data_IF_858868298510
#
_entry.id   IF_858868298510
#
_cell.length_a   1.000
_cell.length_b   1.000
_cell.length_c   1.000
_cell.angle_alpha   90.00
_cell.angle_beta   90.00
_cell.angle_gamma   90.00
#
_symmetry.space_group_name_H-M   'P 1'
#
loop_
_entity.id
_entity.type
_entity.pdbx_description
1 polymer ?
#
# COMPACT_ATOMS: atom_id res chain seq x y z
N UNK A 1 63.52 -14.02 -46.52
CA UNK A 1 63.33 -13.57 -45.20
C UNK A 1 62.27 -12.41 -44.96
N UNK A 2 61.18 -12.99 -44.02
CA UNK A 2 60.28 -11.33 -43.34
C UNK A 2 58.82 -11.86 -44.59
N UNK A 3 58.00 -12.42 -44.16
CA UNK A 3 56.43 -12.09 -44.26
C UNK A 3 55.97 -11.85 -43.25
N UNK A 4 55.28 -10.73 -43.51
CA UNK A 4 54.79 -10.04 -42.31
C UNK A 4 52.97 -10.39 -42.37
N UNK A 5 52.56 -11.37 -41.73
CA UNK A 5 51.23 -11.43 -41.22
C UNK A 5 50.33 -10.66 -39.97
N UNK A 6 49.41 -9.28 -41.31
CA UNK A 6 48.58 -8.57 -40.55
C UNK A 6 47.55 -9.35 -40.35
N UNK A 7 47.59 -9.50 -39.32
CA UNK A 7 45.92 -10.35 -38.78
C UNK A 7 44.98 -9.65 -38.28
N UNK A 8 44.15 -9.78 -38.99
CA UNK A 8 42.49 -8.75 -38.83
C UNK A 8 42.14 -9.97 -37.88
N UNK A 9 41.72 -8.88 -36.47
CA UNK A 9 40.76 -9.44 -35.43
C UNK A 9 39.54 -8.37 -35.50
N UNK A 10 38.92 -9.11 -36.45
CA UNK A 10 37.28 -8.83 -36.50
C UNK A 10 36.77 -9.31 -35.25
N UNK A 11 37.14 -8.28 -34.26
CA UNK A 11 35.72 -8.11 -32.98
C UNK A 11 33.92 -8.35 -33.61
N UNK A 12 33.13 -9.20 -33.56
CA UNK A 12 32.05 -9.42 -33.54
C UNK A 12 31.16 -8.89 -32.48
N UNK A 13 31.14 -7.46 -32.73
CA UNK A 13 30.26 -6.99 -31.68
C UNK A 13 28.61 -7.16 -32.55
N UNK A 14 28.53 -8.52 -31.74
CA UNK A 14 27.06 -8.83 -32.04
C UNK A 14 26.18 -7.80 -31.27
N UNK A 15 25.41 -7.22 -31.90
CA UNK A 15 24.03 -6.52 -30.94
C UNK A 15 23.59 -7.14 -29.54
N UNK A 16 24.03 -7.17 -28.36
CA UNK A 16 23.05 -7.40 -27.26
C UNK A 16 21.85 -6.74 -27.64
N UNK A 17 20.88 -7.36 -28.38
CA UNK A 17 19.35 -7.08 -28.60
C UNK A 17 19.08 -7.14 -26.95
N UNK A 18 18.38 -5.78 -25.98
CA UNK A 18 17.88 -5.98 -24.91
C UNK A 18 16.84 -6.59 -25.05
N UNK A 19 16.60 -7.93 -24.45
CA UNK A 19 15.43 -8.40 -24.37
C UNK A 19 14.40 -7.66 -23.26
N UNK A 20 13.77 -6.82 -23.98
CA UNK A 20 12.33 -6.15 -23.72
C UNK A 20 11.89 -6.41 -22.45
N UNK A 21 11.54 -6.43 -21.32
CA UNK A 21 10.84 -6.70 -20.52
C UNK A 21 9.37 -7.21 -20.90
N UNK A 22 9.09 -8.30 -20.64
CA UNK A 22 7.78 -9.20 -21.23
C UNK A 22 6.54 -8.65 -20.33
N UNK A 23 6.82 -7.90 -18.83
CA UNK A 23 5.82 -7.27 -18.73
C UNK A 23 6.59 -6.13 -16.66
N UNK A 24 6.48 -5.50 -16.63
CA UNK A 24 7.22 -4.53 -15.72
C UNK A 24 6.06 -3.77 -14.46
N UNK A 25 6.13 -4.23 -13.56
CA UNK A 25 5.24 -3.76 -12.52
C UNK A 25 5.73 -2.69 -11.43
N UNK A 26 5.34 -1.55 -11.47
CA UNK A 26 5.90 -0.60 -10.20
C UNK A 26 5.52 -1.02 -8.43
N UNK A 27 6.08 -1.07 -7.55
CA UNK A 27 5.98 -1.23 -6.28
C UNK A 27 5.05 -0.31 -6.15
N UNK A 28 3.95 0.06 -6.13
CA UNK A 28 2.88 0.97 -5.38
C UNK A 28 1.69 0.06 -5.17
N UNK A 29 1.70 0.05 -3.18
CA UNK A 29 0.59 -0.36 -2.98
C UNK A 29 -0.80 -0.02 -3.29
N UNK A 30 -2.52 -0.46 -3.67
CA UNK A 30 -3.37 0.04 -3.78
C UNK A 30 -3.76 1.04 -2.48
N UNK A 31 -4.53 2.04 -2.84
CA UNK A 31 -5.10 2.97 -1.98
C UNK A 31 -6.36 2.67 -2.02
N UNK A 32 -7.52 2.86 -0.87
CA UNK A 32 -8.83 3.03 -1.28
C UNK A 32 -8.95 4.51 -0.63
N UNK A 33 -10.13 5.26 -1.49
CA UNK A 33 -10.29 6.24 -1.31
C UNK A 33 -11.06 6.22 0.30
N UNK A 34 -10.92 7.31 0.65
CA UNK A 34 -11.75 7.64 2.33
C UNK A 34 -13.16 8.73 1.68
N UNK A 35 -13.17 8.95 0.95
CA UNK A 35 -14.31 9.41 0.45
C UNK A 35 -14.97 9.13 -0.86
N UNK A 36 -16.40 9.12 -0.88
CA UNK A 36 -16.57 8.96 -2.92
C UNK A 36 -16.13 9.80 -3.67
N UNK A 37 -15.71 10.90 -3.56
CA UNK A 37 -15.16 11.91 -4.11
C UNK A 37 -13.90 12.44 -4.34
N UNK A 38 -12.95 11.61 -3.41
CA UNK A 38 -11.90 11.59 -2.81
C UNK A 38 -10.78 10.64 -3.75
N UNK A 39 -10.53 10.03 -5.15
CA UNK A 39 -9.96 9.43 -6.11
C UNK A 39 -9.11 9.98 -6.51
N UNK A 40 -8.90 10.95 -6.37
CA UNK A 40 -7.54 12.00 -6.66
C UNK A 40 -6.73 12.16 -5.64
N UNK A 41 -7.53 12.25 -4.46
CA UNK A 41 -6.34 12.15 -3.50
C UNK A 41 -5.89 11.31 -3.13
N UNK A 42 -6.66 9.63 -2.93
CA UNK A 42 -6.04 8.24 -2.92
C UNK A 42 -4.84 8.41 -4.03
N UNK A 43 -5.31 8.70 -5.25
CA UNK A 43 -3.83 8.12 -6.43
C UNK A 43 -2.88 9.50 -5.90
N UNK A 44 -2.99 10.51 -5.59
CA UNK A 44 -2.01 11.74 -4.86
C UNK A 44 -1.44 10.50 -3.84
N UNK A 45 -1.78 10.07 -2.68
CA UNK A 45 -1.70 9.34 -1.84
C UNK A 45 -0.50 8.57 -2.26
N UNK A 46 -0.80 7.61 -3.28
CA UNK A 46 0.32 6.42 -3.66
C UNK A 46 1.39 7.00 -4.39
N UNK A 47 0.93 7.95 -5.43
CA UNK A 47 2.44 8.92 -6.11
C UNK A 47 3.07 9.43 -4.85
N UNK A 48 2.96 9.79 -4.36
CA UNK A 48 3.37 10.77 -3.19
C UNK A 48 4.07 9.84 -2.04
N UNK A 49 3.88 8.75 -1.51
CA UNK A 49 4.32 7.87 -1.07
C UNK A 49 5.49 6.90 -1.77
N UNK A 50 4.93 6.65 -3.26
CA UNK A 50 6.07 6.42 -4.30
C UNK A 50 7.67 7.03 -4.50
N UNK A 51 7.16 8.68 -4.06
CA UNK A 51 7.96 9.52 -4.36
C UNK A 51 8.80 10.09 -2.80
N UNK A 52 8.63 9.30 -1.91
CA UNK A 52 8.30 9.91 -0.78
C UNK A 52 8.52 11.06 -0.19
N UNK A 53 7.19 11.82 -0.87
CA UNK A 53 6.58 12.70 -0.31
C UNK A 53 6.01 13.01 1.12
N UNK A 54 6.20 13.29 2.00
CA UNK A 54 6.04 13.11 3.27
C UNK A 54 4.26 13.74 3.46
N UNK A 55 3.14 13.37 4.33
CA UNK A 55 2.23 14.30 4.46
C UNK A 55 2.09 15.06 5.07
N UNK A 56 1.76 16.28 4.50
CA UNK A 56 1.58 17.31 5.50
C UNK A 56 0.90 17.10 7.07
N UNK A 57 -0.04 16.49 7.01
CA UNK A 57 -1.16 15.87 8.04
C UNK A 57 -0.65 15.04 8.52
N UNK A 58 -0.05 14.53 9.61
CA UNK A 58 0.72 13.68 10.02
C UNK A 58 0.04 12.12 10.10
N UNK A 59 -1.62 12.62 10.67
CA UNK A 59 -2.53 11.33 10.98
C UNK A 59 -2.96 10.74 9.82
N UNK A 60 -3.52 12.03 8.36
CA UNK A 60 -4.17 11.47 7.58
C UNK A 60 -3.85 11.99 5.87
N UNK A 61 -3.14 10.92 5.17
CA UNK A 61 -2.47 11.32 3.75
C UNK A 61 -3.35 12.35 3.20
N UNK A 62 -4.84 11.31 2.79
CA UNK A 62 -5.80 12.18 2.01
C UNK A 62 -6.40 13.67 2.52
N UNK A 63 -6.59 13.52 3.56
CA UNK A 63 -6.88 14.50 4.34
C UNK A 63 -5.86 16.08 4.60
N UNK A 64 -4.70 15.34 4.80
CA UNK A 64 -3.58 16.77 4.10
C UNK A 64 -3.86 16.84 3.12
N UNK A 65 -4.08 15.88 2.21
CA UNK A 65 -3.84 16.50 0.77
C UNK A 65 -4.90 17.53 0.28
N UNK A 66 -6.00 17.04 0.86
CA UNK A 66 -7.31 17.90 0.87
C UNK A 66 -7.33 19.31 1.40
N UNK A 67 -6.91 19.45 2.54
CA UNK A 67 -6.30 20.87 3.80
C UNK A 67 -5.68 21.43 2.88
N UNK A 68 -4.64 21.06 2.25
CA UNK A 68 -3.31 21.82 1.93
C UNK A 68 -3.87 22.66 0.57
N UNK A 69 -5.13 22.38 -0.46
CA UNK A 69 -5.64 22.70 -1.76
C UNK A 69 -7.11 23.12 -0.91
N UNK A 70 -6.81 23.85 0.61
CA UNK A 70 -7.56 24.81 0.96
C UNK A 70 -9.44 24.60 -0.07
N UNK A 71 -9.38 23.25 0.25
CA UNK A 71 -10.73 22.58 0.19
C UNK A 71 -11.82 22.31 1.43
N UNK A 72 -10.94 22.16 2.49
CA UNK A 72 -11.45 22.08 3.80
C UNK A 72 -11.72 23.49 4.71
N UNK A 73 -11.99 24.68 4.18
CA UNK A 73 -11.75 26.14 4.80
C UNK A 73 -12.12 26.10 6.02
N UNK A 74 -11.68 26.46 6.81
CA UNK A 74 -12.14 26.22 8.59
C UNK A 74 -12.52 24.80 9.46
N UNK A 75 -12.07 24.03 8.78
CA UNK A 75 -12.68 22.49 9.75
C UNK A 75 -11.15 22.01 9.74
N UNK A 76 -10.75 21.87 10.98
CA UNK A 76 -9.78 20.97 11.25
C UNK A 76 -9.74 19.37 10.80
N UNK A 77 -10.96 19.14 10.87
CA UNK A 77 -11.42 17.95 10.38
C UNK A 77 -11.84 17.56 9.23
N UNK A 78 -11.52 16.39 8.09
CA UNK A 78 -11.51 16.39 6.78
C UNK A 78 -13.17 16.14 6.64
N UNK A 79 -13.92 16.19 7.59
CA UNK A 79 -15.14 14.72 7.69
C UNK A 79 -16.37 15.53 6.67
N UNK A 80 -16.00 16.99 6.97
CA UNK A 80 -17.24 17.84 6.47
C UNK A 80 -16.91 18.28 4.94
N UNK A 81 -15.49 18.10 4.45
CA UNK A 81 -14.88 17.52 2.98
C UNK A 81 -15.80 17.48 2.35
N UNK A 82 -16.37 17.25 1.49
CA UNK A 82 -17.66 16.87 0.42
C UNK A 82 -17.69 17.40 -0.49
N UNK A 83 -16.43 18.05 -1.25
CA UNK A 83 -16.46 18.60 -2.39
C UNK A 83 -15.83 17.67 -3.65
N UNK A 84 -16.59 17.91 -4.78
CA UNK A 84 -16.62 17.01 -5.71
C UNK A 84 -15.36 16.98 -6.55
N UNK A 85 -14.51 15.79 -7.08
CA UNK A 85 -13.29 15.84 -7.60
C UNK A 85 -12.13 17.19 -7.95
N UNK A 86 -11.19 16.83 -7.80
CA UNK A 86 -10.18 17.54 -8.79
C UNK A 86 -10.46 17.10 -9.67
N UNK A 87 -10.32 18.03 -10.86
CA UNK A 87 -10.18 17.54 -12.33
C UNK A 87 -8.66 17.31 -12.80
N UNK A 88 -8.34 16.78 -13.72
CA UNK A 88 -6.84 16.12 -14.48
C UNK A 88 -6.06 18.01 -13.56
N UNK A 89 -6.77 19.07 -14.01
CA UNK A 89 -5.86 20.49 -13.69
C UNK A 89 -5.60 20.40 -12.51
N UNK A 90 -6.48 20.04 -11.68
CA UNK A 90 -6.33 20.24 -9.66
C UNK A 90 -5.75 19.14 -9.32
N UNK A 91 -5.38 17.72 -9.72
CA UNK A 91 -4.65 16.69 -9.95
C UNK A 91 -2.90 16.96 -10.51
N UNK A 92 -2.70 17.98 -11.54
CA UNK A 92 -1.31 18.23 -12.00
C UNK A 92 -1.07 19.59 -10.91
N UNK A 93 -1.62 20.56 -10.44
CA UNK A 93 -1.09 21.57 -9.64
C UNK A 93 -1.12 20.70 -8.55
N UNK A 94 -1.59 19.57 -7.99
CA UNK A 94 -1.45 18.91 -6.63
C UNK A 94 -0.07 17.80 -6.48
N UNK A 95 0.39 17.53 -7.79
CA UNK A 95 1.53 17.00 -8.04
C UNK A 95 2.54 18.23 -7.94
N UNK A 96 2.42 19.17 -8.43
CA UNK A 96 3.90 20.07 -8.34
C UNK A 96 3.70 20.94 -7.53
N UNK A 97 2.80 21.13 -6.17
CA UNK A 97 2.68 22.16 -5.23
C UNK A 97 2.63 21.45 -3.92
N UNK A 98 2.03 20.26 -3.38
CA UNK A 98 1.86 19.38 -2.74
C UNK A 98 3.23 19.36 -1.81
N UNK A 99 4.17 18.62 -2.52
CA UNK A 99 5.62 18.88 -2.41
C UNK A 99 6.33 19.70 -1.35
N UNK A 100 6.33 21.06 -1.87
CA UNK A 100 6.84 21.99 -1.45
C UNK A 100 5.91 22.38 -0.53
N UNK A 101 4.87 22.03 -0.16
CA UNK A 101 3.95 22.46 0.79
C UNK A 101 4.67 21.54 2.52
N UNK A 102 4.65 20.33 1.59
CA UNK A 102 4.92 18.88 2.96
C UNK A 102 6.35 19.21 3.45
N UNK A 103 7.29 19.30 2.61
CA UNK A 103 8.73 19.51 2.56
C UNK A 103 8.72 20.78 4.16
N UNK A 104 7.85 21.66 3.98
CA UNK A 104 8.26 22.75 5.05
C UNK A 104 7.71 22.41 6.31
N UNK A 105 6.91 21.47 6.46
CA UNK A 105 6.35 20.75 7.74
C UNK A 105 7.09 19.40 8.22
N UNK A 106 8.28 18.83 7.23
CA UNK A 106 8.88 17.54 7.14
C UNK A 106 10.51 17.79 7.97
N UNK A 107 11.38 16.93 8.12
CA UNK A 107 12.57 16.91 8.31
C UNK A 107 13.53 16.47 7.03
N UNK A 108 12.19 16.22 6.17
CA UNK A 108 12.72 15.64 4.46
C UNK A 108 13.36 17.04 3.81
N UNK A 109 14.36 16.72 3.02
CA UNK A 109 15.45 17.42 2.41
C UNK A 109 14.26 17.95 1.29
N UNK A 110 14.14 19.33 0.34
CA UNK A 110 13.21 19.59 -0.79
C UNK A 110 12.98 18.34 -1.55
N UNK A 111 11.54 18.33 -1.71
CA UNK A 111 11.10 17.55 -2.77
C UNK A 111 10.05 18.32 -3.70
N UNK A 112 10.80 17.97 -5.05
CA UNK A 112 9.81 18.60 -6.20
C UNK A 112 9.32 17.68 -7.25
N UNK A 113 8.06 17.18 -7.42
CA UNK A 113 7.47 16.33 -8.34
C UNK A 113 6.94 17.50 -9.47
N UNK A 114 8.02 17.43 -11.08
CA UNK A 114 7.06 18.09 -11.97
C UNK A 114 5.76 16.26 -13.27
N UNK A 115 5.04 17.03 -13.80
CA UNK A 115 4.68 16.28 -14.52
C UNK A 115 4.32 16.12 -15.83
N UNK A 116 3.63 15.76 -17.05
CA UNK A 116 3.16 16.24 -18.35
C UNK A 116 1.68 16.04 -18.30
N UNK A 117 0.66 16.88 -18.88
CA UNK A 117 -0.59 16.59 -18.88
C UNK A 117 -0.79 16.81 -20.56
N UNK A 118 -1.91 15.25 -20.61
CA UNK A 118 -2.14 14.91 -22.09
C UNK A 118 -3.58 14.85 -22.03
N UNK A 119 -4.14 15.04 -23.15
CA UNK A 119 -5.49 14.68 -23.47
C UNK A 119 -5.73 13.35 -24.17
N UNK A 120 -6.30 12.53 -23.44
CA UNK A 120 -6.62 10.88 -24.32
C UNK A 120 -5.66 10.15 -23.08
N UNK A 121 -5.59 9.12 -24.42
CA UNK A 121 -4.78 7.74 -23.81
C UNK A 121 -3.50 8.21 -24.02
N UNK A 122 -2.35 7.78 -23.61
CA UNK A 122 -0.78 6.89 -24.31
C UNK A 122 -1.10 6.09 -24.97
N UNK A 123 -0.29 5.48 -26.08
CA UNK A 123 -0.07 4.59 -26.77
C UNK A 123 0.48 3.33 -26.06
N UNK A 124 0.13 2.48 -26.52
CA UNK A 124 1.13 1.18 -26.25
C UNK A 124 2.45 1.63 -25.36
N UNK A 125 3.28 1.83 -26.35
CA UNK A 125 4.71 1.68 -26.68
C UNK A 125 5.00 3.19 -25.46
N UNK A 126 4.31 4.34 -25.61
CA UNK A 126 4.66 4.80 -24.56
C UNK A 126 4.23 5.29 -23.40
N UNK A 127 3.02 3.61 -22.90
CA UNK A 127 2.98 3.11 -21.31
C UNK A 127 4.31 2.74 -21.07
N UNK A 128 4.62 1.10 -22.06
CA UNK A 128 5.82 0.51 -21.41
C UNK A 128 6.42 1.30 -20.89
N UNK A 129 7.05 2.38 -22.33
CA UNK A 129 8.45 3.37 -21.80
C UNK A 129 8.08 4.10 -20.15
N UNK A 130 6.85 4.59 -19.97
CA UNK A 130 6.66 5.38 -18.72
C UNK A 130 7.10 4.19 -17.70
N UNK A 131 6.57 3.22 -17.61
CA UNK A 131 6.72 2.28 -16.73
C UNK A 131 7.94 1.76 -16.50
N UNK A 132 8.57 1.03 -17.69
CA UNK A 132 10.08 0.45 -17.64
C UNK A 132 11.24 1.66 -16.91
N UNK A 133 10.82 2.84 -17.36
CA UNK A 133 11.29 3.99 -16.68
C UNK A 133 10.82 4.60 -14.83
N UNK A 134 10.34 3.86 -14.36
CA UNK A 134 10.27 3.79 -13.45
C UNK A 134 8.73 4.72 -12.97
N UNK A 135 8.18 4.93 -13.64
CA UNK A 135 7.36 6.05 -13.68
C UNK A 135 5.64 5.88 -14.04
N UNK A 136 4.78 5.75 -12.77
CA UNK A 136 3.33 5.38 -12.88
C UNK A 136 2.96 6.56 -13.69
N UNK A 137 1.42 6.12 -14.30
CA UNK A 137 0.59 6.81 -14.81
C UNK A 137 -0.74 7.06 -14.44
N UNK A 138 -1.04 8.26 -14.17
CA UNK A 138 -2.22 8.71 -13.41
C UNK A 138 -3.00 8.66 -15.04
N UNK A 139 -4.43 8.05 -14.55
CA UNK A 139 -5.18 8.20 -15.72
C UNK A 139 -7.10 8.42 -14.95
N UNK A 140 -7.30 9.87 -15.78
CA UNK A 140 -8.49 10.51 -15.51
C UNK A 140 -9.46 9.54 -16.68
N UNK A 141 -10.25 8.45 -16.04
CA UNK A 141 -11.34 7.70 -15.93
C UNK A 141 -13.03 7.77 -16.55
N UNK A 142 -13.66 7.62 -17.06
CA UNK A 142 -15.34 7.97 -16.91
C UNK A 142 -15.99 6.49 -17.30
N UNK A 143 -15.88 5.71 -16.77
CA UNK A 143 -16.35 4.28 -16.73
C UNK A 143 -18.01 4.35 -16.68
N UNK A 144 -18.32 3.68 -17.59
CA UNK A 144 -19.75 3.48 -18.33
C UNK A 144 -20.63 3.01 -16.75
N UNK A 145 -21.31 4.17 -16.14
CA UNK A 145 -22.60 3.77 -15.13
C UNK A 145 -22.07 4.47 -13.85
N UNK A 146 -20.83 5.63 -13.56
CA UNK A 146 -20.79 6.04 -12.89
C UNK A 146 -21.35 7.66 -13.35
N UNK A 147 -22.61 7.32 -13.06
CA UNK A 147 -23.57 8.71 -13.17
C UNK A 147 -24.31 9.10 -10.78
N UNK A 148 -23.00 9.01 -10.71
CA UNK A 148 -23.13 10.05 -9.57
C UNK A 148 -22.84 11.41 -9.73
N UNK A 149 -24.23 11.73 -9.03
CA UNK A 149 -24.94 13.17 -9.71
C UNK A 149 -23.73 14.55 -9.70
N UNK A 150 -22.82 14.83 -10.83
CA UNK A 150 -21.49 15.69 -10.71
C UNK A 150 -20.17 15.38 -10.85
N UNK A 151 -20.46 13.96 -10.45
CA UNK A 151 -19.21 13.79 -10.58
C UNK A 151 -18.71 12.66 -11.72
N UNK A 152 -18.05 13.60 -12.78
CA UNK A 152 -17.80 13.33 -14.01
C UNK A 152 -16.63 13.07 -14.65
N UNK A 153 -16.02 12.56 -13.29
CA UNK A 153 -14.48 12.14 -13.58
C UNK A 153 -13.97 11.50 -12.49
N UNK A 154 -13.45 10.27 -12.83
CA UNK A 154 -12.55 9.10 -11.26
C UNK A 154 -10.99 9.08 -12.02
N UNK A 155 -9.95 9.04 -11.32
CA UNK A 155 -8.83 9.03 -11.25
C UNK A 155 -8.38 7.53 -10.70
N UNK A 156 -7.39 6.72 -11.65
CA UNK A 156 -6.78 5.27 -11.49
C UNK A 156 -5.43 6.17 -11.68
N UNK A 157 -4.31 4.93 -10.88
CA UNK A 157 -3.20 4.92 -11.67
C UNK A 157 -3.27 3.50 -12.03
N UNK A 158 -2.14 3.34 -13.26
CA UNK A 158 -1.57 2.76 -13.93
C UNK A 158 0.02 2.41 -13.46
N UNK A 159 0.00 1.32 -12.71
CA UNK A 159 1.69 1.20 -12.45
C UNK A 159 2.08 -0.11 -13.11
N UNK A 160 1.36 -1.46 -13.52
CA UNK A 160 2.18 -1.62 -14.68
C UNK A 160 1.85 -2.03 -16.09
N UNK A 161 2.63 -3.09 -16.54
CA UNK A 161 1.90 -3.68 -18.21
C UNK A 161 2.40 -5.25 -17.77
N UNK A 162 1.48 -6.07 -18.94
CA UNK A 162 2.10 -7.30 -19.37
C UNK A 162 1.98 -8.03 -20.29
N UNK A 163 2.87 -8.21 -21.49
CA UNK A 163 2.65 -8.34 -23.30
C UNK A 163 2.83 -9.94 -23.21
N UNK A 164 3.21 -10.27 -22.13
CA UNK A 164 3.57 -11.94 -22.60
C UNK A 164 2.64 -12.48 -23.54
N UNK A 165 1.30 -12.06 -23.53
CA UNK A 165 0.31 -12.67 -24.53
C UNK A 165 0.16 -12.29 -25.42
N UNK A 166 0.90 -11.29 -26.05
CA UNK A 166 0.89 -10.58 -27.54
C UNK A 166 -0.46 -9.41 -27.30
N UNK A 167 -1.46 -9.49 -26.36
CA UNK A 167 -2.29 -8.41 -25.88
C UNK A 167 -1.86 -8.02 -24.98
N UNK A 168 -1.78 -5.87 -24.67
CA UNK A 168 -1.60 -5.42 -23.61
C UNK A 168 -1.87 -5.26 -22.19
N UNK A 169 -2.06 -5.90 -21.30
CA UNK A 169 -2.42 -5.60 -20.35
C UNK A 169 -2.03 -5.42 -19.21
N UNK A 170 -2.66 -4.27 -18.56
CA UNK A 170 -1.99 -3.42 -17.89
C UNK A 170 -2.85 -3.52 -15.92
N UNK A 171 -1.79 -3.58 -15.33
CA UNK A 171 -1.81 -3.47 -13.33
C UNK A 171 -2.27 -2.09 -13.08
N UNK A 172 -3.38 -1.90 -12.81
CA UNK A 172 -4.37 -0.43 -13.16
C UNK A 172 -4.76 -0.52 -11.30
N UNK A 173 -4.08 0.35 -10.00
CA UNK A 173 -4.74 0.77 -8.46
C UNK A 173 -5.97 1.95 -8.93
N UNK A 174 -7.06 1.44 -8.99
CA UNK A 174 -8.08 2.08 -8.71
C UNK A 174 -8.66 1.69 -7.01
N UNK A 175 -8.80 3.73 -6.75
CA UNK A 175 -9.35 3.74 -5.24
C UNK A 175 -10.60 3.66 -4.68
N UNK A 176 -11.37 3.34 -5.42
CA UNK A 176 -12.89 3.37 -5.48
C UNK A 176 -13.41 1.45 -4.84
N UNK A 177 -13.69 1.87 -3.83
CA UNK A 177 -14.05 0.05 -3.26
C UNK A 177 -15.37 -0.74 -4.03
N UNK A 178 -15.07 -0.86 -5.42
CA UNK A 178 -16.47 -1.21 -5.70
C UNK A 178 -17.23 -2.77 -5.48
N UNK A 179 -16.05 -3.33 -4.49
CA UNK A 179 -16.53 -5.02 -3.35
C UNK A 179 -17.14 -4.74 -2.28
N UNK A 180 -17.19 -3.12 -1.99
CA UNK A 180 -18.20 -2.61 -0.59
C UNK A 180 -19.51 -2.72 -1.18
N UNK A 181 -20.11 -3.71 0.13
CA UNK A 181 -21.41 -3.42 0.18
C UNK A 181 -22.49 -2.19 -0.40
N UNK A 182 -21.89 -1.14 0.21
CA UNK A 182 -22.68 0.15 0.23
C UNK A 182 -22.29 0.81 -2.02
N UNK A 183 -22.21 0.07 -2.44
CA UNK A 183 -21.69 0.54 -4.06
C UNK A 183 -21.38 -0.88 -4.80
N UNK A 184 -22.29 -1.99 -4.31
CA UNK A 184 -22.57 -3.07 -5.17
C UNK A 184 -23.48 -2.39 -6.64
N UNK A 185 -24.43 -1.80 -6.23
CA UNK A 185 -25.22 -0.68 -7.25
C UNK A 185 -24.53 -0.27 -8.04
N UNK A 186 -23.29 0.06 -8.36
CA UNK A 186 -22.17 0.50 -9.20
C UNK A 186 -21.81 -1.04 -9.87
N UNK A 187 -21.75 -1.56 -10.59
CA UNK A 187 -21.56 -2.45 -11.31
C UNK A 187 -19.64 -2.11 -11.62
N UNK A 188 -18.91 -3.18 -11.19
CA UNK A 188 -17.26 -3.16 -10.88
C UNK A 188 -16.76 -2.72 -13.21
N UNK A 189 -16.52 -1.80 -13.36
CA UNK A 189 -16.13 -1.42 -14.52
C UNK A 189 -14.81 -2.57 -15.12
N UNK A 190 -13.90 -3.01 -14.06
CA UNK A 190 -13.13 -4.21 -14.87
C UNK A 190 -13.34 -5.15 -14.86
N UNK A 191 -14.68 -6.04 -14.21
CA UNK A 191 -15.54 -7.08 -14.87
C UNK A 191 -15.88 -7.60 -16.12
N UNK A 192 -16.32 -9.03 -17.23
CA UNK A 192 -15.96 -10.09 -16.71
C UNK A 192 -14.23 -10.97 -16.47
N UNK A 193 -13.49 -9.69 -17.17
CA UNK A 193 -12.03 -10.52 -17.82
C UNK A 193 -11.33 -10.81 -16.57
N UNK A 194 -11.64 -10.20 -15.44
CA UNK A 194 -10.65 -10.45 -14.12
C UNK A 194 -10.60 -11.94 -14.08
N UNK A 195 -9.33 -12.54 -13.49
CA UNK A 195 -9.31 -13.24 -13.48
C UNK A 195 -9.27 -12.95 -11.73
N UNK A 196 -10.42 -13.06 -11.19
CA UNK A 196 -10.50 -12.84 -9.72
C UNK A 196 -10.14 -14.06 -8.77
N UNK A 197 -8.47 -14.35 -8.82
CA UNK A 197 -8.86 -15.44 -8.06
C UNK A 197 -8.51 -15.41 -6.79
N UNK A 198 -8.54 -13.71 -6.55
CA UNK A 198 -7.65 -13.63 -4.84
C UNK A 198 -8.92 -12.41 -4.54
N UNK A 199 -8.88 -12.09 -3.15
CA UNK A 199 -9.52 -11.01 -2.67
C UNK A 199 -9.46 -9.81 -3.27
N UNK A 200 -10.41 -8.73 -3.58
CA UNK A 200 -9.92 -7.52 -4.39
C UNK A 200 -9.46 -6.27 -3.49
N UNK A 201 -8.09 -5.58 -3.76
CA UNK A 201 -6.74 -5.15 -3.20
C UNK A 201 -7.55 -3.53 -3.59
N UNK A 202 -8.21 -3.54 -4.66
CA UNK A 202 -8.12 -2.17 -5.29
C UNK A 202 -6.85 -2.00 -6.17
N UNK A 203 -6.29 -3.05 -6.98
CA UNK A 203 -5.56 -3.35 -8.09
C UNK A 203 -6.54 -4.13 -8.96
N UNK A 204 -6.22 -4.36 -10.10
CA UNK A 204 -6.98 -4.80 -11.23
C UNK A 204 -5.98 -4.66 -12.52
N UNK A 205 -6.12 -5.91 -12.81
CA UNK A 205 -5.92 -6.35 -14.44
C UNK A 205 -6.82 -6.20 -15.34
N UNK A 206 -6.52 -5.47 -16.60
CA UNK A 206 -7.67 -5.00 -17.63
C UNK A 206 -6.68 -4.78 -19.29
N UNK A 207 -7.26 -5.25 -20.35
CA UNK A 207 -6.25 -5.16 -21.58
C UNK A 207 -6.29 -3.50 -21.67
N UNK A 208 -5.61 -2.83 -22.59
CA UNK A 208 -5.14 -1.29 -22.68
C UNK A 208 -6.28 -1.08 -23.54
N UNK A 209 -6.54 -1.68 -25.00
CA UNK A 209 -7.88 -0.97 -25.44
C UNK A 209 -8.92 -1.60 -24.39
N UNK A 210 -9.62 -2.22 -23.71
CA UNK A 210 -10.96 -2.21 -22.86
C UNK A 210 -10.57 -0.97 -21.88
N UNK A 211 -9.13 -0.87 -21.25
CA UNK A 211 -9.66 0.16 -20.63
C UNK A 211 -9.13 1.97 -21.32
N UNK A 212 -8.91 1.80 -22.08
CA UNK A 212 -9.09 3.38 -23.11
C UNK A 212 -10.29 3.45 -23.58
N UNK A 213 -11.54 2.49 -24.51
CA UNK A 213 -12.69 2.24 -24.98
C UNK A 213 -13.66 2.33 -23.71
N UNK A 214 -13.61 1.36 -22.68
CA UNK A 214 -14.91 0.85 -22.26
C UNK A 214 -14.92 1.95 -20.84
N UNK A 215 -13.79 1.80 -19.99
CA UNK A 215 -13.65 2.65 -19.05
C UNK A 215 -13.23 3.87 -19.12
N UNK A 216 -13.32 4.39 -20.63
CA UNK A 216 -12.82 5.85 -20.47
C UNK A 216 -11.90 6.50 -20.56
N UNK A 217 -10.64 6.62 -20.84
CA UNK A 217 -9.34 6.93 -20.63
C UNK A 217 -9.22 8.36 -21.45
N UNK A 218 -9.44 9.40 -20.55
CA UNK A 218 -9.94 11.08 -20.83
C UNK A 218 -8.77 11.39 -20.90
N UNK A 219 -7.81 11.57 -19.73
CA UNK A 219 -6.81 12.17 -19.92
C UNK A 219 -5.65 11.57 -18.86
N UNK A 220 -4.26 12.35 -19.49
CA UNK A 220 -3.35 11.09 -18.45
C UNK A 220 -2.35 12.86 -18.09
N UNK A 221 -2.01 12.18 -16.93
CA UNK A 221 -0.72 13.02 -16.35
C UNK A 221 0.48 11.61 -16.21
N UNK A 222 1.78 11.98 -16.90
CA UNK A 222 2.75 10.88 -17.35
C UNK A 222 4.08 11.84 -17.07
N UNK A 223 5.47 10.94 -17.33
CA UNK A 223 6.46 12.04 -17.21
C UNK A 223 6.78 12.25 -15.86
N UNK A 224 6.21 11.84 -14.67
CA UNK A 224 6.36 11.95 -13.23
C UNK A 224 7.95 12.03 -12.79
N UNK A 225 8.40 12.99 -12.09
CA UNK A 225 10.28 13.16 -12.63
C UNK A 225 10.10 13.35 -10.90
N UNK A 226 11.15 13.19 -10.08
CA UNK A 226 11.51 13.26 -8.76
C UNK A 226 12.25 14.15 -8.71
N UNK A 227 12.83 15.47 -8.07
CA UNK A 227 13.97 16.57 -8.04
C UNK A 227 14.08 16.85 -6.82
N UNK A 228 15.23 16.35 -6.24
CA UNK A 228 15.56 16.92 -4.65
C UNK A 228 16.44 15.57 -4.17
N UNK A 229 17.02 16.23 -2.70
CA UNK A 229 18.06 15.40 -2.09
C UNK A 229 17.27 13.94 -2.16
N UNK A 230 16.01 13.61 -1.13
CA UNK A 230 15.36 13.04 -0.69
C UNK A 230 14.42 12.00 -1.99
N UNK A 231 14.27 12.30 -3.17
CA UNK A 231 14.02 11.31 -4.37
C UNK A 231 14.66 10.40 -4.70
N UNK A 232 14.00 8.95 -4.43
CA UNK A 232 14.10 7.68 -5.21
C UNK A 232 14.92 8.00 -6.16
N UNK A 233 16.31 7.02 -6.32
CA UNK A 233 17.19 6.99 -6.90
C UNK A 233 16.58 6.17 -8.43
N UNK A 234 17.14 7.35 -9.34
CA UNK A 234 15.97 6.64 -11.01
C UNK A 234 15.71 4.81 -11.01
N UNK A 235 17.35 4.11 -10.50
CA UNK A 235 17.26 2.72 -9.98
C UNK A 235 16.50 1.69 -9.15
N UNK A 236 15.27 2.64 -8.07
CA UNK A 236 14.59 2.31 -7.01
C UNK A 236 13.59 1.37 -8.16
N UNK A 237 12.69 -0.01 -8.29
CA UNK A 237 11.72 -0.42 -8.49
C UNK A 237 11.25 -0.79 -9.45
N UNK A 238 11.83 -1.22 -10.44
CA UNK A 238 11.02 -2.78 -11.08
C UNK A 238 11.68 -3.65 -10.02
N UNK A 239 10.24 -4.38 -10.06
CA UNK A 239 10.04 -5.33 -9.20
C UNK A 239 10.95 -7.14 -9.49
N UNK A 240 12.51 -6.36 -9.31
CA UNK A 240 13.07 -8.24 -8.67
C UNK A 240 13.46 -8.12 -7.10
N UNK A 241 13.73 -7.25 -6.27
CA UNK A 241 14.38 -6.90 -5.47
C UNK A 241 13.26 -7.22 -3.96
N UNK A 242 13.71 -7.95 -3.41
CA UNK A 242 13.67 -8.04 -2.22
C UNK A 242 13.02 -6.93 -0.62
N UNK A 243 11.67 -7.01 -0.68
CA UNK A 243 11.58 -6.02 1.15
C UNK A 243 12.80 -6.24 1.48
N UNK A 244 12.24 -5.16 2.65
CA UNK A 244 13.76 -4.97 3.78
C UNK A 244 13.22 -6.03 5.10
N UNK A 245 15.04 -6.87 5.18
CA UNK A 245 14.60 -8.22 5.34
C UNK A 245 13.78 -8.22 6.50
N UNK A 246 14.12 -7.64 7.07
CA UNK A 246 13.92 -7.62 8.94
C UNK A 246 12.54 -7.17 9.50
N UNK A 247 11.65 -6.89 8.28
CA UNK A 247 10.58 -6.43 8.02
C UNK A 247 9.34 -8.10 7.81
N UNK A 248 10.17 -8.16 6.83
CA UNK A 248 10.06 -9.79 6.05
C UNK A 248 9.82 -10.92 7.45
N UNK A 249 11.02 -10.72 8.04
CA UNK A 249 11.49 -11.70 8.65
C UNK A 249 10.22 -11.85 10.66
N UNK A 250 10.01 -11.12 11.12
CA UNK A 250 8.67 -11.17 11.72
C UNK A 250 7.58 -11.01 11.43
N UNK A 251 7.14 -10.28 10.37
CA UNK A 251 5.87 -10.74 9.63
C UNK A 251 6.06 -11.91 9.19
N UNK A 252 6.68 -12.65 8.94
CA UNK A 252 6.38 -14.22 8.23
C UNK A 252 6.98 -14.85 9.31
N UNK A 253 7.45 -14.78 10.36
CA UNK A 253 7.18 -15.59 11.77
C UNK A 253 5.75 -15.83 12.17
N UNK A 254 5.12 -14.42 12.14
CA UNK A 254 3.74 -14.68 12.89
C UNK A 254 2.96 -15.28 11.97
N UNK A 255 3.32 -15.02 10.39
CA UNK A 255 2.56 -16.01 9.18
C UNK A 255 2.89 -17.16 9.57
N UNK A 256 3.94 -17.86 9.81
CA UNK A 256 4.35 -18.95 9.93
C UNK A 256 3.66 -19.58 11.32
N UNK A 257 2.99 -18.95 12.21
CA UNK A 257 2.87 -19.07 13.30
C UNK A 257 1.36 -19.54 13.43
N UNK A 258 0.54 -18.58 12.58
CA UNK A 258 -0.82 -19.03 12.29
C UNK A 258 -0.54 -20.38 10.83
N UNK A 259 -2.07 -20.92 11.54
CA UNK A 259 -2.10 -22.50 10.64
C UNK A 259 -2.33 -22.61 9.42
N UNK A 260 -2.19 -23.08 8.47
CA UNK A 260 -3.09 -24.37 7.37
C UNK A 260 -3.37 -22.89 6.02
N UNK A 261 -3.31 -22.22 5.48
CA UNK A 261 -3.69 -21.58 4.23
C UNK A 261 -3.26 -19.92 3.81
N UNK A 262 -1.61 -20.08 3.15
CA UNK A 262 -1.04 -18.68 3.20
C UNK A 262 -0.53 -18.33 1.70
N UNK A 263 -1.26 -18.01 1.10
CA UNK A 263 -1.21 -17.90 -0.44
C UNK A 263 -0.98 -15.84 -0.92
N UNK A 264 -1.48 -15.64 0.02
CA UNK A 264 -1.51 -13.50 -0.43
C UNK A 264 -1.53 -12.86 0.90
N UNK A 265 -0.26 -12.05 1.21
CA UNK A 265 -0.52 -10.92 2.10
C UNK A 265 -1.30 -9.72 1.11
N UNK A 266 -2.11 -9.48 1.70
CA UNK A 266 -3.34 -8.57 0.99
C UNK A 266 -3.72 -7.43 2.06
N UNK A 267 -3.53 -5.94 2.15
CA UNK A 267 -4.27 -4.96 3.11
C UNK A 267 -5.57 -4.65 2.17
N UNK A 268 -6.58 -4.59 2.72
CA UNK A 268 -7.90 -4.80 2.48
C UNK A 268 -8.47 -3.45 3.69
N UNK A 269 -9.68 -2.96 3.50
CA UNK A 269 -10.65 -2.09 3.96
C UNK A 269 -9.91 -0.99 4.62
N UNK A 270 -10.64 0.12 5.09
CA UNK A 270 -10.07 0.96 5.92
C UNK A 270 -11.08 1.43 6.30
N UNK A 271 -11.00 1.92 8.16
CA UNK A 271 -11.41 2.66 8.67
C UNK A 271 -10.61 3.42 9.28
N UNK A 272 -10.91 5.03 8.64
CA UNK A 272 -9.96 6.44 10.12
C UNK A 272 -10.93 6.34 10.68
N UNK A 273 -10.61 5.95 11.94
CA UNK A 273 -11.16 6.33 13.50
C UNK A 273 -9.97 7.69 13.56
N UNK A 274 -10.43 8.54 15.07
CA UNK A 274 -9.46 9.64 15.03
C UNK A 274 -7.99 8.93 15.72
N UNK A 275 -8.21 7.64 15.93
CA UNK A 275 -6.89 7.28 16.09
C UNK A 275 -5.71 7.07 14.93
N UNK A 276 -6.17 6.99 13.99
CA UNK A 276 -4.89 6.34 13.03
C UNK A 276 -5.80 5.64 11.89
N UNK A 277 -4.76 5.07 10.79
CA UNK A 277 -4.96 4.22 10.01
C UNK A 277 -5.35 3.35 9.96
N UNK A 278 -6.79 2.12 9.55
CA UNK A 278 -6.55 1.24 10.47
C UNK A 278 -6.81 0.31 8.69
N UNK A 279 -5.99 -1.00 8.31
CA UNK A 279 -6.30 -1.79 7.56
C UNK A 279 -6.80 -2.99 7.95
N UNK A 280 -7.67 -4.10 7.45
CA UNK A 280 -7.65 -5.36 7.55
C UNK A 280 -7.31 -6.02 7.22
N UNK A 281 -6.31 -7.08 7.74
CA UNK A 281 -5.44 -7.96 6.94
C UNK A 281 -6.02 -9.34 6.38
N UNK A 282 -5.74 -9.54 5.49
CA UNK A 282 -5.85 -11.23 4.91
C UNK A 282 -5.96 -12.31 5.66
N UNK A 283 -4.95 -12.04 6.76
CA UNK A 283 -4.00 -12.96 7.77
C UNK A 283 -5.01 -13.56 8.35
N UNK A 284 -5.65 -14.48 8.50
CA UNK A 284 -6.84 -15.03 9.31
C UNK A 284 -5.99 -15.80 10.61
N UNK A 285 -6.21 -15.84 11.60
CA UNK A 285 -5.89 -17.12 12.71
C UNK A 285 -7.25 -17.57 12.79
N UNK A 286 -7.11 -19.18 12.72
CA UNK A 286 -8.07 -20.22 13.41
C UNK A 286 -8.46 -19.29 14.14
N UNK A 287 -10.08 -19.29 14.71
CA UNK A 287 -10.52 -18.34 15.92
C UNK A 287 -10.05 -17.02 15.80
N UNK A 288 -9.57 -16.65 15.09
CA UNK A 288 -9.42 -14.82 15.13
C UNK A 288 -10.85 -14.29 14.48
N UNK A 289 -11.25 -13.46 15.67
CA UNK A 289 -12.34 -12.15 14.92
C UNK A 289 -12.40 -11.32 13.76
N UNK A 290 -10.89 -11.03 14.14
CA UNK A 290 -10.47 -9.80 13.14
C UNK A 290 -9.04 -9.45 13.14
N UNK A 291 -8.60 -9.34 12.22
CA UNK A 291 -7.00 -8.76 12.20
C UNK A 291 -6.58 -7.86 11.50
N UNK A 292 -6.26 -6.94 12.20
CA UNK A 292 -5.63 -5.48 11.80
C UNK A 292 -4.53 -5.02 12.02
N UNK A 293 -4.12 -4.24 10.22
CA UNK A 293 -2.94 -3.31 10.35
C UNK A 293 -3.24 -2.27 10.73
N UNK A 294 -2.44 -1.82 11.70
CA UNK A 294 -2.39 -0.40 11.80
C UNK A 294 -1.33 0.08 11.55
N UNK A 295 -1.15 1.02 10.46
CA UNK A 295 -0.22 1.91 10.44
C UNK A 295 -0.70 3.29 11.58
N UNK A 296 0.22 3.38 12.44
CA UNK A 296 -0.23 4.57 13.47
C UNK A 296 1.14 5.35 13.25
N UNK A 297 0.63 6.41 12.74
CA UNK A 297 1.82 7.21 11.90
C UNK A 297 2.31 8.44 13.45
N UNK A 298 2.46 7.58 14.28
CA UNK A 298 3.99 7.85 15.42
C UNK A 298 5.45 7.38 15.24
N UNK A 299 6.27 7.72 15.82
CA UNK A 299 7.68 7.29 15.45
C UNK A 299 7.95 5.61 15.88
N UNK A 300 7.07 4.76 16.36
CA UNK A 300 6.73 3.10 16.56
C UNK A 300 6.47 2.63 15.37
N UNK A 301 6.43 3.16 14.37
CA UNK A 301 5.90 1.89 13.09
C UNK A 301 4.96 1.13 12.91
N UNK A 302 4.27 0.53 11.76
CA UNK A 302 3.65 -0.30 11.55
C UNK A 302 3.45 -1.23 12.28
N UNK A 303 2.01 -1.54 13.36
CA UNK A 303 1.67 -2.23 14.16
C UNK A 303 1.07 -2.90 13.07
N UNK A 304 0.81 -4.63 13.12
CA UNK A 304 -0.20 -5.82 12.99
C UNK A 304 -0.66 -5.76 14.08
N UNK A 305 -1.93 -6.16 14.33
CA UNK A 305 -2.39 -6.72 15.36
C UNK A 305 -4.04 -7.69 15.13
N UNK A 306 -3.77 -8.83 15.50
CA UNK A 306 -4.83 -9.86 15.40
C UNK A 306 -6.17 -9.46 16.83
N UNK A 307 -6.91 -9.59 16.47
CA UNK A 307 -8.33 -9.67 17.98
C UNK A 307 -8.65 -10.81 18.07
N UNK A 308 -8.64 -11.79 18.98
CA UNK A 308 -9.71 -12.91 19.28
C UNK A 308 -10.61 -12.56 20.72
N UNK A 309 -11.72 -12.87 20.81
CA UNK A 309 -12.51 -12.74 21.64
C UNK A 309 -13.35 -14.14 21.88
N UNK A 310 -12.57 -13.94 23.64
CA UNK A 310 -13.39 -15.35 24.41
C UNK A 310 -14.52 -15.24 25.31
N UNK A 311 -15.12 -16.26 25.44
CA UNK A 311 -16.09 -16.51 26.31
C UNK A 311 -15.09 -16.06 27.88
N UNK A 312 -14.56 -16.67 28.50
CA UNK A 312 -14.27 -16.69 29.59
C UNK A 312 -12.42 -16.66 29.17
N UNK A 313 -11.64 -16.62 30.55
CA UNK A 313 -10.28 -16.82 30.34
C UNK A 313 -9.88 -17.90 30.04
N UNK A 314 -10.49 -18.60 30.80
CA UNK A 314 -9.49 -20.10 30.61
C UNK A 314 -9.66 -20.20 29.06
N UNK A 315 -10.48 -20.25 28.26
CA UNK A 315 -10.82 -20.78 26.89
C UNK A 315 -9.87 -19.62 26.47
N UNK A 316 -9.24 -18.05 26.63
CA UNK A 316 -8.77 -17.57 26.00
C UNK A 316 -6.72 -17.75 26.86
N UNK A 317 -6.40 -18.31 27.60
CA UNK A 317 -5.11 -18.90 28.14
C UNK A 317 -5.16 -20.19 27.59
N UNK A 318 -5.98 -20.91 26.91
CA UNK A 318 -5.64 -22.52 26.19
C UNK A 318 -5.19 -21.64 24.62
N UNK A 319 -6.15 -21.05 24.35
CA UNK A 319 -5.71 -20.11 22.74
C UNK A 319 -4.36 -19.72 22.88
N UNK A 320 -4.32 -19.11 23.57
CA UNK A 320 -3.09 -18.22 24.06
C UNK A 320 -1.44 -19.35 24.09
N UNK A 321 -1.64 -20.38 25.16
CA UNK A 321 -0.56 -21.34 25.29
C UNK A 321 -0.33 -21.97 23.58
N UNK A 322 -1.22 -22.39 22.89
CA UNK A 322 -0.94 -22.87 21.51
C UNK A 322 -0.51 -21.62 20.32
N UNK A 323 -0.93 -20.94 20.52
CA UNK A 323 0.00 -19.22 19.59
C UNK A 323 1.06 -19.31 20.39
N UNK A 324 1.78 -19.42 21.38
CA UNK A 324 2.31 -18.77 22.13
C UNK A 324 3.69 -20.10 21.82
N UNK A 325 3.13 -21.41 21.42
CA UNK A 325 4.15 -22.64 21.32
C UNK A 325 3.94 -22.82 20.00
N UNK A 326 3.74 -22.40 18.93
CA UNK A 326 3.95 -22.25 17.51
C UNK A 326 4.69 -20.97 17.55
N UNK A 327 4.48 -20.23 17.75
CA UNK A 327 5.21 -18.92 17.60
C UNK A 327 7.67 -19.07 18.07
N UNK A 328 6.97 -19.33 19.11
CA UNK A 328 8.61 -20.43 19.63
C UNK A 328 9.25 -21.34 18.16
N UNK A 329 8.37 -22.28 17.82
CA UNK A 329 8.52 -22.80 16.77
C UNK A 329 9.14 -22.41 15.68
N UNK A 330 8.55 -20.97 15.21
CA UNK A 330 8.64 -20.18 13.85
C UNK A 330 8.90 -19.19 14.17
N UNK A 331 9.84 -18.22 15.37
CA UNK A 331 10.73 -17.60 15.93
C UNK A 331 12.34 -17.81 14.61
N UNK A 332 12.67 -16.68 13.94
CA UNK A 332 13.73 -16.65 13.26
C UNK A 332 14.86 -16.60 14.00
N UNK A 333 15.79 -16.52 13.77
CA UNK A 333 17.61 -17.11 14.27
C UNK A 333 17.87 -15.77 14.84
N UNK A 334 18.06 -15.97 16.36
CA UNK A 334 18.48 -14.76 17.08
C UNK A 334 17.46 -13.65 17.39
N UNK A 335 15.95 -14.09 17.51
CA UNK A 335 14.82 -14.17 18.18
C UNK A 335 14.94 -14.53 19.68
N UNK A 336 14.44 -13.76 20.15
CA UNK A 336 14.41 -14.13 21.89
C UNK A 336 13.04 -14.23 22.13
N UNK A 337 12.49 -15.40 22.44
CA UNK A 337 11.42 -15.55 22.71
C UNK A 337 10.69 -15.75 24.22
N UNK A 338 9.79 -14.92 24.99
CA UNK A 338 9.85 -15.37 26.47
C UNK A 338 8.60 -14.94 26.46
N UNK A 339 8.19 -16.19 26.99
CA UNK A 339 6.89 -16.39 28.31
C UNK A 339 6.66 -15.77 29.13
N UNK A 340 5.15 -15.06 29.24
CA UNK A 340 5.09 -13.84 30.44
C UNK A 340 3.77 -14.25 30.66
N UNK A 341 3.64 -14.11 32.05
CA UNK A 341 2.14 -14.12 32.88
C UNK A 341 2.37 -12.81 33.94
N UNK A 342 2.41 -11.85 33.00
CA UNK A 342 2.31 -10.24 34.00
C UNK A 342 1.14 -9.95 33.89
N UNK A 343 0.29 -9.59 35.22
CA UNK A 343 -0.88 -8.40 35.54
C UNK A 343 -0.52 -7.16 35.75
N UNK A 344 -1.09 -6.41 34.52
CA UNK A 344 -1.14 -4.89 34.86
C UNK A 344 -2.64 -4.70 35.15
N UNK A 345 -3.03 -4.33 36.36
CA UNK A 345 -4.03 -3.76 36.59
C UNK A 345 -4.75 -2.09 36.65
N UNK A 346 -5.65 -1.73 35.95
CA UNK A 346 -6.22 -0.54 35.83
C UNK A 346 -7.54 -0.91 36.53
N UNK A 347 -7.74 0.59 36.54
CA UNK A 347 -9.31 0.70 37.00
C UNK A 347 -10.61 0.29 36.40
N UNK A 348 -10.59 -0.11 34.96
CA UNK A 348 -11.15 -0.33 33.74
C UNK A 348 -11.19 -1.82 33.32
N UNK A 349 -9.74 -2.31 33.42
CA UNK A 349 -9.69 -3.70 32.47
C UNK A 349 -8.46 -4.15 33.33
N UNK A 350 -8.16 -5.31 33.32
CA UNK A 350 -6.48 -5.91 33.57
C UNK A 350 -5.88 -6.18 32.43
N UNK A 351 -4.70 -6.25 32.02
CA UNK A 351 -3.79 -6.10 30.84
C UNK A 351 -3.14 -7.53 31.29
N UNK A 352 -2.89 -8.67 30.76
CA UNK A 352 -2.15 -9.96 31.23
C UNK A 352 -0.89 -10.18 29.97
N UNK A 353 0.35 -9.89 30.19
CA UNK A 353 1.33 -10.36 29.11
C UNK A 353 1.31 -11.66 29.21
N UNK A 354 1.33 -11.99 28.16
CA UNK A 354 1.50 -13.78 27.82
C UNK A 354 2.84 -13.91 26.73
N UNK A 355 3.23 -12.95 25.85
CA UNK A 355 4.54 -13.82 25.42
C UNK A 355 5.10 -12.10 24.76
N UNK A 356 6.51 -11.85 24.50
CA UNK A 356 7.53 -11.24 23.96
C UNK A 356 8.27 -11.69 23.20
N UNK A 357 8.34 -11.36 21.83
CA UNK A 357 9.65 -11.93 20.99
C UNK A 357 10.11 -10.52 20.77
N UNK A 358 11.88 -10.33 21.01
CA UNK A 358 12.59 -9.62 20.45
C UNK A 358 13.74 -9.67 19.89
N UNK A 359 14.36 -9.36 18.57
CA UNK A 359 15.46 -9.49 17.78
C UNK A 359 16.96 -8.69 18.76
N UNK A 360 17.46 -8.89 19.47
CA UNK A 360 18.29 -8.28 20.10
C UNK A 360 19.17 -7.15 19.05
N UNK A 361 18.96 -5.42 19.38
CA UNK A 361 19.44 -4.57 18.61
C UNK A 361 18.85 -4.05 17.28
N UNK A 362 17.37 -4.75 17.65
CA UNK A 362 16.68 -3.55 16.61
C UNK A 362 15.06 -3.42 17.77
N UNK A 363 14.37 -2.77 17.19
CA UNK A 363 13.26 -2.20 17.79
C UNK A 363 12.00 -3.15 17.49
N UNK A 364 12.00 -4.32 16.92
CA UNK A 364 11.49 -5.04 16.34
C UNK A 364 10.36 -5.82 17.32
N UNK A 365 8.99 -5.90 17.73
CA UNK A 365 8.67 -6.77 19.04
C UNK A 365 7.77 -7.37 18.18
N UNK A 366 7.28 -9.14 18.76
CA UNK A 366 6.08 -9.51 18.80
C UNK A 366 5.74 -9.25 19.77
N UNK A 367 4.43 -9.48 20.76
CA UNK A 367 3.45 -9.62 21.36
C UNK A 367 2.42 -10.09 21.51
N UNK A 368 2.35 -10.64 22.64
CA UNK A 368 1.11 -11.34 22.87
C UNK A 368 0.24 -11.28 23.94
N UNK A 369 -0.97 -10.50 24.49
CA UNK A 369 -1.33 -10.29 25.65
C UNK A 369 -3.03 -9.94 25.78
N UNK A 370 -3.32 -10.15 26.62
CA UNK A 370 -5.17 -10.00 26.65
C UNK A 370 -5.20 -8.65 27.37
N UNK A 371 -6.63 -8.37 27.47
CA UNK A 371 -7.57 -7.16 27.77
C UNK A 371 -8.59 -8.43 28.51
N UNK A 372 -8.71 -8.20 29.68
CA UNK A 372 -9.83 -8.46 30.58
C UNK A 372 -10.51 -7.03 30.80
N UNK A 373 -11.52 -6.64 30.54
CA UNK A 373 -12.87 -6.22 31.14
C UNK A 373 -13.43 -6.37 32.17
N UNK A 374 -13.11 -5.53 33.47
CA UNK A 374 -13.59 -5.90 34.15
C UNK A 374 -15.56 -6.08 34.85
N UNK A 375 -15.87 -5.46 34.44
CA UNK A 375 -17.27 -5.56 34.02
C UNK A 375 -18.03 -5.93 33.34
N UNK A 376 -17.69 -7.23 32.47
CA UNK A 376 -18.58 -7.81 31.29
C UNK A 376 -17.73 -9.12 31.14
N UNK A 377 -16.83 -9.53 31.83
CA UNK A 377 -16.23 -10.90 32.01
C UNK A 377 -15.53 -11.45 30.63
N UNK A 378 -15.50 -10.92 29.55
CA UNK A 378 -14.82 -10.88 28.42
C UNK A 378 -13.67 -10.70 28.36
N UNK A 379 -12.71 -11.91 27.64
CA UNK A 379 -11.84 -11.84 27.27
C UNK A 379 -11.08 -11.40 25.87
N UNK A 380 -10.45 -10.20 26.02
CA UNK A 380 -9.92 -9.74 24.78
C UNK A 380 -8.18 -10.42 24.34
N UNK A 381 -7.57 -10.49 23.70
CA UNK A 381 -6.79 -11.27 23.11
C UNK A 381 -6.03 -10.82 21.74
N UNK A 382 -5.16 -10.09 22.02
CA UNK A 382 -4.14 -9.41 20.71
C UNK A 382 -2.71 -10.15 20.53
N UNK A 383 -2.63 -10.41 19.65
CA UNK A 383 -1.22 -10.41 18.81
C UNK A 383 -0.41 -9.65 18.09
N UNK A 384 0.50 -8.90 18.32
CA UNK A 384 0.66 -7.66 17.71
C UNK A 384 2.00 -8.33 16.95
N UNK A 385 2.82 -7.58 16.09
CA UNK A 385 3.97 -7.08 15.84
C UNK A 385 4.40 -5.66 15.56
N UNK A 386 4.84 -5.31 15.79
CA UNK A 386 5.48 -3.94 15.94
C UNK A 386 7.22 -3.94 15.18
N UNK A 387 6.79 -3.28 13.61
CA UNK A 387 7.99 -3.21 13.36
C UNK A 387 8.58 -1.77 13.72
N UNK A 388 9.60 -1.20 13.59
CA UNK A 388 9.99 0.75 13.50
C UNK A 388 10.01 0.26 12.27
N UNK A 389 9.65 1.53 11.96
CA UNK A 389 9.87 2.61 10.56
C UNK A 389 11.04 1.92 9.79
N UNK A 390 11.43 1.98 8.59
CA UNK A 390 12.84 1.73 8.29
C UNK A 390 13.29 2.94 8.55
N UNK A 391 13.86 2.56 9.39
CA UNK A 391 15.38 3.74 9.84
C UNK A 391 16.29 3.72 9.19
N UNK A 392 15.87 4.73 7.94
CA UNK A 392 16.85 5.47 7.27
C UNK A 392 16.93 7.18 7.68
N UNK A 393 17.73 7.57 7.02
CA UNK A 393 18.19 8.87 7.74
C UNK A 393 17.31 10.18 7.50
#
# INVERSE_FOLDING_TARGET
>A
MAAFMVWLLLALSAPVGSAMATGVTLHIPPVFQERPSWSWAAVGEMVFKYYYVPAVHRIDYQCGIVQEQKLCMGTPNCTDCDLPAGDATSMFRLLEQYPGMASKSSKAGPIALTAQLKGGSLSEAEVKKEIDEGRPIIAEVAPSGFKINGISHHMALIVGYNDSSGNLMLTVNDPFPFEDDRFLWIANPYQPNMDMSGENTGQYEISFERFRSKIKWKQTMYRISCTGHDCPSDSHQVADGAVAKDDSEALQAVLMASSGEFKALRTGHKAVDGTGTTWRSTVSFADAKQCLVRDKDDSDGARWSCLFKFSDRSEADNAAEDIVKRLHKSLPNGWVGTDLNVDSDSELYTKTDKFSATKPGTDTAISLYFIDVKKSGRVSMYLSVQSPLPIHP
#
